data_IF_820695284119
#
_entry.id   IF_820695284119
#
_cell.length_a   1.000
_cell.length_b   1.000
_cell.length_c   1.000
_cell.angle_alpha   90.00
_cell.angle_beta   90.00
_cell.angle_gamma   90.00
#
_symmetry.space_group_name_H-M   'P 1'
#
loop_
_entity.id
_entity.type
_entity.pdbx_description
1 polymer ?
#
# COMPACT_ATOMS: atom_id res chain seq x y z
N UNK A 1 -9.15 4.87 -21.61
CA UNK A 1 -9.15 6.09 -20.70
C UNK A 1 -7.79 7.60 -21.39
N UNK A 2 -8.39 8.91 -20.72
CA UNK A 2 -7.57 9.39 -20.98
C UNK A 2 -6.19 9.56 -20.54
N UNK A 3 -4.93 9.54 -21.12
CA UNK A 3 -3.60 9.44 -20.40
C UNK A 3 -3.81 10.80 -19.59
N UNK A 4 -2.27 10.58 -18.37
CA UNK A 4 -2.08 11.40 -17.56
C UNK A 4 -2.97 11.94 -16.88
N UNK A 5 -2.40 13.04 -15.88
CA UNK A 5 -2.63 13.07 -14.60
C UNK A 5 -4.35 13.24 -14.32
N UNK A 6 -5.01 13.21 -13.71
CA UNK A 6 -6.42 13.55 -12.92
C UNK A 6 -6.42 13.60 -11.67
N UNK A 7 -7.79 14.38 -11.13
CA UNK A 7 -8.12 14.61 -9.48
C UNK A 7 -9.59 13.97 -9.56
N UNK A 8 -9.73 12.90 -8.62
CA UNK A 8 -10.80 12.41 -8.87
C UNK A 8 -11.49 13.14 -7.47
N UNK A 9 -12.28 12.91 -7.24
CA UNK A 9 -13.04 13.72 -6.40
C UNK A 9 -14.27 12.95 -5.99
N UNK A 10 -13.64 12.35 -4.25
CA UNK A 10 -14.49 11.47 -3.54
C UNK A 10 -16.15 11.38 -2.81
N UNK A 11 -16.62 10.73 -2.63
CA UNK A 11 -18.00 11.44 -2.35
C UNK A 11 -17.96 11.41 -0.97
N UNK A 12 -17.11 11.67 -0.12
CA UNK A 12 -16.98 12.66 0.81
C UNK A 12 -16.28 13.96 0.70
N UNK A 13 -15.83 14.49 -0.63
CA UNK A 13 -15.52 15.45 -0.63
C UNK A 13 -13.72 15.52 -0.86
N UNK A 14 -13.49 14.44 -0.62
CA UNK A 14 -11.64 14.40 -1.28
C UNK A 14 -11.47 14.38 -2.16
N UNK A 15 -10.22 14.76 -2.34
CA UNK A 15 -9.46 14.90 -3.42
C UNK A 15 -8.21 13.66 -4.02
N UNK A 16 -8.34 12.94 -4.53
CA UNK A 16 -7.10 11.95 -4.89
C UNK A 16 -6.36 12.40 -6.33
N UNK A 17 -5.11 12.31 -6.52
CA UNK A 17 -4.22 12.27 -7.26
C UNK A 17 -4.05 11.11 -7.61
N UNK A 18 -4.28 11.02 -9.33
CA UNK A 18 -4.56 9.74 -10.17
C UNK A 18 -3.63 10.02 -11.63
N UNK A 19 -2.85 8.98 -11.43
CA UNK A 19 -2.07 8.95 -13.76
C UNK A 19 -2.71 8.02 -13.62
N UNK A 20 -2.47 7.86 -15.59
CA UNK A 20 -3.03 7.05 -15.76
C UNK A 20 -1.85 7.34 -17.53
N UNK A 21 -1.47 5.80 -17.40
CA UNK A 21 -0.24 5.58 -18.77
C UNK A 21 -0.40 4.35 -19.26
N UNK A 22 0.22 4.29 -20.82
CA UNK A 22 0.11 3.48 -21.55
C UNK A 22 -1.56 3.11 -22.28
N UNK A 23 -1.02 2.48 -23.36
CA UNK A 23 -2.56 2.24 -24.38
C UNK A 23 -3.19 1.08 -24.31
N UNK A 24 -4.17 0.48 -24.11
CA UNK A 24 -4.77 -1.00 -24.20
C UNK A 24 -6.18 -1.56 -24.12
N UNK A 25 -6.34 -3.03 -23.63
CA UNK A 25 -7.83 -3.12 -23.31
C UNK A 25 -7.22 -3.99 -22.25
N UNK A 26 -6.14 -4.28 -21.46
CA UNK A 26 -5.25 -4.32 -20.35
C UNK A 26 -5.73 -3.49 -18.74
N UNK A 27 -6.20 -3.39 -18.35
CA UNK A 27 -6.69 -2.21 -16.86
C UNK A 27 -5.78 -2.79 -15.86
N UNK A 28 -4.63 -2.18 -15.60
CA UNK A 28 -3.91 -2.75 -14.36
C UNK A 28 -3.70 -1.52 -12.94
N UNK A 29 -4.49 -1.74 -11.99
CA UNK A 29 -4.64 -0.59 -10.78
C UNK A 29 -3.64 -0.74 -9.61
N UNK A 30 -2.56 0.23 -9.53
CA UNK A 30 -1.67 0.03 -8.49
C UNK A 30 -2.35 0.69 -7.32
N UNK A 31 -1.92 -0.35 -6.21
CA UNK A 31 -1.76 0.08 -4.95
C UNK A 31 -0.57 0.39 -4.15
N UNK A 32 -0.11 1.59 -4.09
CA UNK A 32 0.99 1.79 -3.17
C UNK A 32 0.81 1.03 -1.71
N UNK A 33 2.47 1.18 -0.52
CA UNK A 33 2.72 0.90 0.07
C UNK A 33 2.03 2.01 1.48
N UNK A 34 2.68 1.27 2.65
CA UNK A 34 2.49 2.33 3.79
C UNK A 34 1.54 1.80 4.62
N UNK A 35 0.28 2.40 5.10
CA UNK A 35 -0.15 3.92 4.16
C UNK A 35 0.71 4.75 4.64
N UNK A 36 0.53 5.67 3.75
CA UNK A 36 1.34 6.84 3.16
C UNK A 36 2.71 6.45 2.81
N UNK A 37 2.47 5.78 1.93
CA UNK A 37 3.62 5.60 -0.05
C UNK A 37 3.05 6.49 -0.61
N UNK A 38 4.03 6.04 -1.98
CA UNK A 38 3.24 7.01 -2.81
C UNK A 38 3.57 6.56 -3.89
N UNK A 39 2.46 6.83 -5.15
CA UNK A 39 2.69 6.29 -6.36
C UNK A 39 3.52 5.73 -7.11
N UNK A 40 4.68 6.63 -7.06
CA UNK A 40 6.21 6.20 -7.18
C UNK A 40 6.93 4.97 -7.58
N UNK A 41 6.62 4.00 -6.57
CA UNK A 41 6.41 2.56 -7.03
C UNK A 41 6.32 2.00 -8.32
N UNK A 42 5.29 2.79 -8.94
CA UNK A 42 4.91 2.58 -10.40
C UNK A 42 5.05 3.21 -11.66
N UNK A 43 5.46 4.33 -11.26
CA UNK A 43 6.01 5.17 -12.31
C UNK A 43 6.74 4.43 -13.57
N UNK A 44 7.53 3.43 -13.57
CA UNK A 44 8.25 2.78 -14.98
C UNK A 44 6.62 1.52 -15.32
N UNK A 45 5.84 1.93 -14.84
CA UNK A 45 5.24 0.23 -15.49
C UNK A 45 4.98 0.72 -16.73
N UNK A 46 4.17 1.82 -16.29
CA UNK A 46 3.81 2.83 -17.98
C UNK A 46 4.31 2.40 -19.24
N UNK A 47 6.02 2.87 -19.02
CA UNK A 47 7.30 2.25 -20.34
C UNK A 47 6.81 0.65 -20.46
N UNK A 48 7.26 0.20 -19.40
CA UNK A 48 8.07 -1.38 -19.44
C UNK A 48 6.62 -2.11 -19.98
N UNK A 49 5.51 -1.79 -19.53
CA UNK A 49 4.33 -2.43 -19.75
C UNK A 49 3.49 -2.22 -21.05
N UNK A 50 4.20 -1.11 -22.20
CA UNK A 50 3.28 -0.45 -23.27
C UNK A 50 3.47 -1.43 -23.93
N UNK A 51 4.04 -2.30 -24.28
CA UNK A 51 4.44 -3.23 -25.86
C UNK A 51 3.17 -4.38 -25.35
N UNK A 52 2.83 -4.46 -24.28
CA UNK A 52 1.69 -5.79 -23.62
C UNK A 52 0.31 -5.58 -23.95
N UNK A 53 -0.02 -3.54 -24.41
CA UNK A 53 -1.42 -3.51 -24.32
C UNK A 53 -2.06 -3.21 -23.01
N UNK A 54 -0.91 -3.08 -22.19
CA UNK A 54 -1.79 -2.69 -20.37
C UNK A 54 -1.62 -0.87 -20.28
N UNK A 55 -3.22 -0.63 -20.20
CA UNK A 55 -2.91 0.42 -19.33
C UNK A 55 -2.97 0.76 -17.79
N UNK A 56 -2.06 1.46 -17.16
CA UNK A 56 -1.36 1.34 -15.91
C UNK A 56 -2.17 3.00 -15.28
N UNK A 57 -2.78 2.54 -14.32
CA UNK A 57 -3.48 3.29 -13.47
C UNK A 57 -2.97 3.13 -11.77
N UNK A 58 -2.55 4.59 -11.51
CA UNK A 58 -1.76 4.29 -10.03
C UNK A 58 -2.39 5.79 -9.35
N UNK A 59 -2.25 5.67 -8.48
CA UNK A 59 -3.00 7.17 -7.38
C UNK A 59 -2.43 7.03 -5.98
N UNK A 60 -2.04 7.93 -5.55
CA UNK A 60 -2.16 8.59 -4.19
C UNK A 60 -3.29 8.50 -2.97
N UNK A 61 -3.46 7.00 -2.15
CA UNK A 61 -4.00 7.28 -1.15
C UNK A 61 -4.29 7.94 -0.43
N UNK A 62 -5.88 8.26 -0.18
CA UNK A 62 -6.00 9.89 1.00
C UNK A 62 -5.20 9.84 2.29
N UNK A 63 -4.63 10.67 2.52
CA UNK A 63 -3.39 11.31 3.75
C UNK A 63 -1.93 10.94 2.39
N UNK A 64 -1.94 10.64 1.11
CA UNK A 64 -0.39 10.31 0.78
C UNK A 64 -0.34 11.31 -0.53
N UNK A 65 0.59 11.62 -0.25
CA UNK A 65 1.61 12.65 -1.28
C UNK A 65 0.96 13.77 -2.29
N UNK A 66 0.37 13.65 -3.38
CA UNK A 66 -0.45 14.62 -4.09
C UNK A 66 -1.86 14.83 -3.57
N UNK A 67 -2.16 13.50 -3.07
CA UNK A 67 -3.69 13.64 -2.77
C UNK A 67 -4.56 14.64 -1.56
N UNK A 68 -5.54 14.75 -0.82
CA UNK A 68 -5.40 15.72 -0.09
C UNK A 68 -5.09 15.14 1.23
N UNK A 69 -4.41 15.78 2.22
CA UNK A 69 -4.30 15.35 3.45
C UNK A 69 -5.09 15.78 4.93
N UNK A 70 -5.66 15.14 5.19
CA UNK A 70 -6.86 15.59 6.20
C UNK A 70 -5.78 15.30 7.55
N UNK A 71 -6.22 16.34 8.31
CA UNK A 71 -5.94 16.25 9.77
C UNK A 71 -5.90 15.01 10.95
N UNK A 72 -5.13 14.14 10.26
CA UNK A 72 -4.95 13.18 11.32
C UNK A 72 -4.16 13.38 12.88
N UNK A 73 -4.08 14.40 13.32
CA UNK A 73 -3.59 14.89 14.77
C UNK A 73 -5.31 15.13 15.56
N UNK A 74 -6.45 14.93 14.54
CA UNK A 74 -8.16 15.02 15.08
C UNK A 74 -8.20 13.31 15.69
N UNK A 75 -8.29 13.41 16.57
CA UNK A 75 -8.79 11.54 16.94
C UNK A 75 -10.05 11.36 16.05
N UNK A 76 -11.15 12.16 15.69
CA UNK A 76 -12.81 11.67 15.24
C UNK A 76 -12.07 11.98 13.24
N UNK A 77 -11.44 12.37 12.89
CA UNK A 77 -10.78 12.31 11.35
C UNK A 77 -10.16 10.78 11.50
N UNK A 78 -8.92 11.00 12.43
CA UNK A 78 -8.18 9.32 12.08
C UNK A 78 -8.50 8.51 12.58
N UNK A 79 -9.91 8.31 13.32
CA UNK A 79 -10.65 6.76 13.83
C UNK A 79 -11.99 6.72 12.51
N UNK A 80 -12.25 7.95 11.81
CA UNK A 80 -13.12 8.10 10.54
C UNK A 80 -11.99 7.42 9.28
N UNK A 81 -10.84 7.79 8.80
CA UNK A 81 -10.16 7.52 7.90
C UNK A 81 -8.94 6.51 8.12
N UNK A 82 -8.14 6.49 8.97
CA UNK A 82 -7.10 5.73 9.39
C UNK A 82 -7.49 4.15 9.32
N UNK A 83 -8.45 3.68 8.94
CA UNK A 83 -9.59 2.28 8.98
C UNK A 83 -9.36 1.58 7.60
N UNK A 84 -8.50 0.46 7.60
CA UNK A 84 -8.68 -0.87 6.68
C UNK A 84 -10.19 -0.49 5.47
N UNK A 85 -11.21 -0.59 6.55
CA UNK A 85 -12.75 -0.22 5.79
C UNK A 85 -12.90 0.72 5.02
N UNK A 86 -12.19 1.99 5.11
CA UNK A 86 -11.82 3.11 4.61
C UNK A 86 -11.20 2.73 3.21
N UNK A 87 -9.47 2.22 3.72
CA UNK A 87 -9.10 2.62 2.65
C UNK A 87 -9.85 1.39 1.32
N UNK A 88 -10.38 -0.02 1.54
CA UNK A 88 -10.80 -0.58 1.16
C UNK A 88 -12.02 -0.01 0.12
N UNK A 89 -13.00 0.65 1.12
CA UNK A 89 -13.94 1.66 -0.03
C UNK A 89 -13.26 2.56 -0.99
N UNK A 90 -12.02 2.97 -0.17
CA UNK A 90 -11.49 3.94 -1.45
C UNK A 90 -11.04 3.57 -2.68
N UNK A 91 -10.44 1.85 -2.65
CA UNK A 91 -10.72 1.34 -3.71
C UNK A 91 -11.61 1.08 -4.56
N UNK A 92 -12.28 0.69 -4.19
CA UNK A 92 -13.54 0.58 -4.68
C UNK A 92 -14.21 1.54 -5.81
N UNK A 93 -14.33 2.99 -4.97
CA UNK A 93 -14.50 4.39 -5.06
C UNK A 93 -13.87 4.87 -6.24
N UNK A 94 -12.63 4.40 -6.45
CA UNK A 94 -11.13 4.61 -7.73
C UNK A 94 -11.35 3.80 -8.65
N UNK A 95 -11.66 2.77 -8.40
CA UNK A 95 -12.43 1.48 -9.31
C UNK A 95 -13.07 2.27 -10.18
N UNK A 96 -14.71 2.72 -9.21
CA UNK A 96 -15.79 2.74 -10.11
C UNK A 96 -15.50 4.89 -10.58
N UNK A 97 -14.76 5.49 -10.36
CA UNK A 97 -14.65 6.51 -11.12
C UNK A 97 -13.85 6.56 -12.07
N UNK A 98 -12.97 5.47 -12.45
CA UNK A 98 -11.96 5.07 -13.24
C UNK A 98 -12.74 4.39 -14.46
N UNK A 99 -13.64 3.81 -13.91
CA UNK A 99 -14.59 3.31 -14.93
C UNK A 99 -13.84 2.09 -15.25
N UNK A 100 -13.54 0.88 -14.40
CA UNK A 100 -12.63 -0.08 -14.26
C UNK A 100 -13.60 -1.72 -13.96
N UNK A 101 -13.64 -2.20 -14.95
CA UNK A 101 -14.44 -3.74 -14.99
C UNK A 101 -13.69 -4.33 -15.34
N UNK A 102 -13.31 -5.64 -14.82
CA UNK A 102 -12.48 -6.80 -15.16
C UNK A 102 -11.15 -6.22 -15.43
N UNK A 103 -10.39 -6.04 -14.46
CA UNK A 103 -8.95 -5.02 -14.35
C UNK A 103 -8.51 -6.58 -13.89
N UNK A 104 -7.06 -6.01 -14.20
CA UNK A 104 -5.71 -6.56 -12.54
C UNK A 104 -5.71 -5.71 -11.61
N UNK A 105 -5.44 -5.96 -9.89
CA UNK A 105 -5.19 -5.06 -9.10
C UNK A 105 -3.86 -5.54 -8.43
N UNK A 106 -2.51 -4.52 -8.47
CA UNK A 106 -1.54 -5.04 -8.16
C UNK A 106 -1.17 -4.12 -6.60
N UNK A 107 -0.86 -4.97 -5.41
CA UNK A 107 -0.66 -3.85 -4.45
C UNK A 107 1.26 -4.60 -3.66
N UNK A 108 1.53 -3.45 -3.05
CA UNK A 108 2.95 -3.96 -2.57
C UNK A 108 2.52 -3.21 -1.14
N UNK A 109 3.10 -4.14 -0.28
CA UNK A 109 2.86 -4.11 1.24
C UNK A 109 1.79 -3.63 1.72
N UNK A 110 1.27 -2.65 2.48
CA UNK A 110 -0.15 -2.29 2.47
C UNK A 110 -1.10 -2.72 1.48
N UNK A 111 -0.18 -1.77 0.34
CA UNK A 111 -1.35 -1.87 -1.05
C UNK A 111 -1.68 -3.74 -1.43
N UNK A 112 -0.81 -4.48 -0.89
CA UNK A 112 -0.73 -5.61 -1.05
C UNK A 112 -1.87 -6.67 0.35
N UNK A 113 -1.96 -6.23 1.11
CA UNK A 113 -2.95 -6.17 2.28
C UNK A 113 -4.69 -5.84 1.78
N UNK A 114 -4.29 -4.53 1.13
CA UNK A 114 -6.04 -3.90 0.51
C UNK A 114 -6.67 -5.10 -0.67
N UNK A 115 -5.26 -5.31 -1.81
CA UNK A 115 -5.29 -6.45 -2.83
C UNK A 115 -5.83 -7.80 -2.10
N UNK A 116 -5.59 -8.24 -1.55
CA UNK A 116 -6.17 -9.44 -0.80
C UNK A 116 -7.53 -9.32 -0.26
N UNK A 117 -7.59 -8.03 0.33
CA UNK A 117 -9.42 -7.51 1.09
C UNK A 117 -9.89 -7.52 -0.17
N UNK A 118 -9.40 -7.08 -1.12
CA UNK A 118 -10.35 -6.28 -2.13
C UNK A 118 -10.30 -7.69 -3.18
N UNK A 119 -10.18 -8.69 -3.37
CA UNK A 119 -9.76 -9.99 -4.30
C UNK A 119 -11.00 -10.58 -2.42
N UNK A 120 -11.09 -10.74 -1.88
CA UNK A 120 -12.07 -11.21 -0.88
C UNK A 120 -13.55 -10.30 -1.46
N UNK A 121 -13.32 -9.35 -1.16
CA UNK A 121 -14.74 -8.80 -0.77
C UNK A 121 -15.26 -7.91 -2.65
N UNK A 122 -14.66 -7.89 -3.41
CA UNK A 122 -14.77 -7.36 -4.81
C UNK A 122 -14.49 -8.07 -5.95
N UNK A 123 -13.97 -9.63 -5.68
CA UNK A 123 -13.37 -10.10 -6.42
C UNK A 123 -14.09 -10.00 -7.87
N UNK A 124 -15.52 -10.15 -7.80
CA UNK A 124 -15.75 -10.07 -9.01
C UNK A 124 -15.68 -9.60 -10.00
N UNK A 125 -14.99 -8.04 -9.93
CA UNK A 125 -14.64 -7.03 -11.05
C UNK A 125 -13.07 -7.27 -11.41
N UNK A 126 -12.46 -8.71 -10.63
CA UNK A 126 -11.05 -8.80 -10.61
C UNK A 126 -10.85 -9.98 -12.13
N UNK A 127 -10.00 -9.65 -12.76
CA UNK A 127 -9.29 -10.18 -13.85
C UNK A 127 -8.08 -11.28 -13.05
N UNK A 128 -7.16 -10.42 -12.45
CA UNK A 128 -6.46 -11.38 -11.23
C UNK A 128 -6.25 -10.17 -10.20
N UNK A 129 -5.33 -10.47 -9.30
CA UNK A 129 -4.94 -10.04 -8.29
C UNK A 129 -3.18 -10.32 -8.17
N UNK A 130 -2.36 -9.11 -7.85
CA UNK A 130 -0.60 -9.62 -7.48
C UNK A 130 -0.37 -9.18 -6.52
N UNK A 131 0.14 -9.57 -5.72
CA UNK A 131 0.58 -9.59 -3.69
C UNK A 131 1.85 -9.45 -3.94
N UNK A 132 2.24 -7.76 -3.88
CA UNK A 132 3.58 -8.01 -3.73
C UNK A 132 4.03 -7.57 -2.34
N UNK A 133 4.96 -8.55 -1.94
CA UNK A 133 5.82 -7.80 -0.46
C UNK A 133 5.01 -8.30 0.57
N UNK A 134 3.87 -8.77 1.13
CA UNK A 134 2.21 -9.07 1.91
C UNK A 134 2.40 -10.36 2.05
N UNK A 135 2.42 -10.90 3.60
CA UNK A 135 2.09 -11.89 4.16
C UNK A 135 0.21 -12.04 4.23
N UNK A 136 -0.15 -13.27 4.47
CA UNK A 136 -1.68 -13.72 4.72
C UNK A 136 -1.75 -13.41 6.14
N UNK A 137 -0.85 -13.78 6.70
CA UNK A 137 -1.06 -14.04 8.21
C UNK A 137 0.05 -13.48 9.10
N UNK A 138 -0.32 -11.71 9.73
CA UNK A 138 0.54 -10.96 10.35
C UNK A 138 1.22 -11.38 11.69
N UNK A 139 0.45 -12.57 12.21
CA UNK A 139 0.82 -13.07 13.37
C UNK A 139 1.99 -14.12 13.13
N UNK A 140 1.87 -15.14 12.16
CA UNK A 140 3.08 -16.27 12.00
C UNK A 140 4.02 -15.48 11.56
N UNK A 141 3.52 -14.03 10.55
CA UNK A 141 5.00 -13.53 10.13
C UNK A 141 5.94 -12.95 11.65
N UNK A 142 5.54 -12.13 12.45
CA UNK A 142 5.67 -11.43 13.46
C UNK A 142 6.77 -12.84 14.69
N UNK A 143 6.05 -13.88 14.50
CA UNK A 143 6.48 -15.30 15.15
C UNK A 143 7.76 -15.58 14.69
N UNK A 144 7.55 -15.63 13.25
CA UNK A 144 8.94 -16.19 12.49
C UNK A 144 10.10 -15.03 12.23
N UNK A 145 9.65 -13.47 12.38
CA UNK A 145 10.50 -12.65 12.68
C UNK A 145 11.15 -12.51 13.42
N UNK A 146 10.91 -13.24 14.97
CA UNK A 146 10.98 -13.06 16.36
C UNK A 146 11.98 -14.24 16.09
N UNK A 147 12.01 -15.44 15.35
CA UNK A 147 12.65 -16.79 15.02
C UNK A 147 14.12 -16.12 14.59
N UNK A 148 13.70 -15.69 13.30
CA UNK A 148 15.14 -14.94 13.40
C UNK A 148 15.94 -13.93 13.65
N UNK A 149 15.24 -12.98 14.41
CA UNK A 149 16.29 -12.42 15.20
C UNK A 149 16.99 -13.35 16.20
N UNK A 150 16.45 -14.66 17.02
CA UNK A 150 16.94 -14.74 17.47
C UNK A 150 18.05 -16.05 17.85
N UNK A 151 17.93 -16.14 16.15
CA UNK A 151 19.02 -16.79 15.33
C UNK A 151 20.29 -16.01 14.99
N UNK A 152 19.98 -14.86 14.57
CA UNK A 152 20.92 -14.11 14.37
C UNK A 152 21.39 -12.94 15.06
N UNK A 153 20.94 -12.72 16.22
CA UNK A 153 21.47 -11.80 17.21
C UNK A 153 21.91 -12.58 18.25
N UNK A 154 22.77 -12.22 19.33
CA UNK A 154 22.88 -12.16 20.74
C UNK A 154 21.82 -12.18 21.35
N UNK A 155 20.94 -12.83 22.69
CA UNK A 155 20.41 -12.72 23.36
C UNK A 155 20.04 -11.31 24.16
N UNK A 156 21.12 -10.62 24.46
CA UNK A 156 21.19 -8.74 24.90
C UNK A 156 20.75 -8.32 23.83
N UNK A 157 20.97 -8.55 22.38
CA UNK A 157 20.60 -7.77 21.81
C UNK A 157 18.77 -7.69 21.43
N UNK A 158 18.61 -9.07 21.44
CA UNK A 158 17.49 -9.18 21.02
C UNK A 158 16.27 -8.26 22.25
N UNK A 159 17.27 -8.58 23.55
CA UNK A 159 16.36 -8.10 24.88
C UNK A 159 16.24 -6.40 24.65
N UNK A 160 17.24 -5.94 24.03
CA UNK A 160 17.79 -4.49 23.72
C UNK A 160 16.38 -3.98 22.74
N UNK A 161 16.47 -4.50 21.28
CA UNK A 161 15.18 -4.16 20.77
C UNK A 161 13.81 -4.39 20.99
N UNK A 162 13.43 -5.18 21.48
CA UNK A 162 12.56 -5.58 22.39
C UNK A 162 12.06 -4.42 23.62
N UNK A 163 12.86 -3.60 24.18
CA UNK A 163 12.87 -2.94 24.82
C UNK A 163 12.17 -1.48 24.11
N UNK A 164 13.46 -1.29 23.59
CA UNK A 164 12.92 -0.30 22.00
C UNK A 164 11.54 0.05 21.73
N UNK A 165 11.83 -1.23 21.30
CA UNK A 165 9.85 -1.18 20.63
C UNK A 165 9.02 -0.96 21.49
N UNK A 166 9.06 -1.67 22.76
CA UNK A 166 8.05 -1.24 23.57
C UNK A 166 8.04 0.31 24.15
N UNK A 167 9.39 1.17 23.85
CA UNK A 167 9.04 2.41 24.51
C UNK A 167 9.08 3.42 22.94
N UNK A 168 8.85 2.64 22.05
CA UNK A 168 8.84 3.66 20.77
C UNK A 168 9.58 4.40 20.31
N UNK A 169 11.06 3.69 20.79
CA UNK A 169 12.11 4.90 20.33
C UNK A 169 12.51 4.13 18.86
N UNK A 170 11.84 4.19 18.28
CA UNK A 170 12.57 3.63 16.39
C UNK A 170 13.57 4.14 16.01
N UNK A 171 13.90 5.88 16.36
CA UNK A 171 15.21 6.42 16.16
C UNK A 171 16.29 6.08 16.86
N UNK A 172 16.47 5.19 17.51
CA UNK A 172 17.38 4.50 18.44
C UNK A 172 18.82 4.04 17.41
N UNK A 173 19.86 5.03 17.94
CA UNK A 173 20.90 4.51 17.06
C UNK A 173 21.39 3.04 17.15
N UNK A 174 21.47 2.58 18.63
CA UNK A 174 22.13 1.34 18.48
C UNK A 174 20.80 0.20 17.91
N UNK A 175 19.82 0.42 17.83
CA UNK A 175 18.04 -0.20 17.67
C UNK A 175 18.84 -0.36 15.65
N UNK A 176 19.10 0.84 15.19
CA UNK A 176 18.97 0.46 13.76
C UNK A 176 19.96 -0.35 13.30
N UNK A 177 21.54 -0.25 14.33
CA UNK A 177 22.19 -1.26 13.68
C UNK A 177 22.08 -2.71 13.88
N UNK A 178 20.91 -2.75 15.15
CA UNK A 178 20.92 -4.63 15.14
C UNK A 178 19.58 -4.58 13.53
N UNK A 179 18.64 -3.95 13.37
CA UNK A 179 18.07 -3.96 12.14
C UNK A 179 18.73 -3.90 10.96
N UNK A 180 19.87 -3.16 10.39
CA UNK A 180 20.75 -3.28 9.57
C UNK A 180 21.51 -4.77 9.16
N UNK A 181 22.01 -4.98 10.66
CA UNK A 181 22.48 -6.54 10.90
C UNK A 181 21.30 -8.13 10.27
N UNK A 182 19.67 -7.69 10.52
CA UNK A 182 19.04 -8.14 10.14
C UNK A 182 18.33 -8.17 8.79
N UNK A 183 18.71 -7.16 7.90
CA UNK A 183 18.42 -6.67 6.45
C UNK A 183 19.57 -7.19 5.48
N UNK A 184 20.78 -7.59 5.78
CA UNK A 184 21.89 -8.76 5.56
C UNK A 184 21.81 -9.75 4.80
#
# INVERSE_FOLDING_TARGET
>A
MKQGTTILTLDNGYHLWTNTQGEGDIHLLCLHGGPGGTHEYWENFGEELADLGVQVHMYDQLGSFYSDQPDYSDPEIAKKYLTTDYFLGEVEEVRKKLGLDHFYLIGQSWGGALTQLYALKYGQHLKGAIISSMVDNINEYVEHINLVREEALPPSAVKYMKKIEKAGDWDDPQYQKYVDVLNR
#
